data_IF_725189524209
#
_entry.id   IF_725189524209
#
_cell.length_a   1.000
_cell.length_b   1.000
_cell.length_c   1.000
_cell.angle_alpha   90.00
_cell.angle_beta   90.00
_cell.angle_gamma   90.00
#
_symmetry.space_group_name_H-M   'P 1'
#
loop_
_entity.id
_entity.type
_entity.pdbx_description
1 polymer ?
#
# COMPACT_ATOMS: atom_id res chain seq x y z
N UNK A 1 4.06 -25.60 -5.66
CA UNK A 1 3.17 -24.48 -5.62
C UNK A 1 2.93 -25.27 -7.10
N UNK A 2 3.37 -24.22 -8.48
CA UNK A 2 2.95 -24.92 -9.53
C UNK A 2 2.80 -25.85 -10.03
N UNK A 3 3.21 -26.99 -9.53
CA UNK A 3 3.49 -28.36 -10.01
C UNK A 3 1.66 -28.84 -9.28
N UNK A 4 1.19 -28.22 -8.52
CA UNK A 4 -0.09 -28.93 -7.79
C UNK A 4 -1.04 -28.23 -8.62
N UNK A 5 -0.90 -26.88 -8.90
CA UNK A 5 -2.02 -25.99 -9.46
C UNK A 5 -1.68 -26.52 -10.93
N UNK A 6 -0.94 -26.90 -11.98
CA UNK A 6 -1.29 -27.46 -12.83
C UNK A 6 -1.53 -29.22 -12.80
N UNK A 7 -1.92 -29.55 -11.80
CA UNK A 7 -2.42 -31.00 -11.33
C UNK A 7 -3.66 -30.59 -11.62
N UNK A 8 -4.18 -29.75 -10.38
CA UNK A 8 -5.19 -29.68 -10.31
C UNK A 8 -6.14 -28.72 -11.57
N UNK A 9 -5.38 -27.97 -12.41
CA UNK A 9 -5.94 -27.62 -13.83
C UNK A 9 -6.28 -29.14 -14.49
N UNK A 10 -5.51 -30.18 -14.70
CA UNK A 10 -5.37 -30.53 -15.46
C UNK A 10 -6.70 -31.99 -15.32
N UNK A 11 -7.04 -31.96 -14.28
CA UNK A 11 -8.23 -32.78 -13.27
C UNK A 11 -9.40 -32.19 -13.59
N UNK A 12 -9.32 -30.74 -13.54
CA UNK A 12 -10.37 -29.90 -13.65
C UNK A 12 -11.09 -29.69 -12.18
N UNK A 13 -10.54 -30.26 -10.93
CA UNK A 13 -10.99 -30.22 -10.05
C UNK A 13 -11.37 -29.17 -9.09
N UNK A 14 -12.83 -28.93 -8.55
CA UNK A 14 -11.94 -27.56 -7.51
C UNK A 14 -11.45 -28.31 -6.40
N UNK A 15 -10.67 -27.31 -5.43
CA UNK A 15 -9.78 -27.13 -4.80
C UNK A 15 -9.92 -26.13 -3.54
N UNK A 16 -9.99 -26.60 -2.32
CA UNK A 16 -10.15 -25.63 -1.05
C UNK A 16 -8.44 -25.81 -0.27
N UNK A 17 -7.87 -24.82 -0.82
CA UNK A 17 -6.69 -24.49 0.21
C UNK A 17 -6.78 -23.74 1.40
N UNK A 18 -5.91 -23.93 2.81
CA UNK A 18 -6.17 -23.22 3.62
C UNK A 18 -4.86 -23.33 4.05
N UNK A 19 -4.42 -21.58 3.86
CA UNK A 19 -2.70 -21.47 4.33
C UNK A 19 -3.18 -19.88 4.86
N UNK A 20 -1.75 -19.68 5.78
CA UNK A 20 -1.33 -18.39 6.28
C UNK A 20 -0.45 -17.78 5.24
N UNK A 21 0.21 -18.43 4.37
CA UNK A 21 1.05 -17.97 3.54
C UNK A 21 0.40 -16.92 2.35
N UNK A 22 0.70 -15.73 2.79
CA UNK A 22 -0.43 -14.64 1.80
C UNK A 22 0.08 -15.31 -0.01
N UNK A 23 1.92 -15.38 0.00
CA UNK A 23 2.10 -15.53 -1.56
C UNK A 23 1.33 -16.99 -2.01
N UNK A 24 1.39 -17.85 -0.91
CA UNK A 24 1.02 -19.07 -1.67
C UNK A 24 -0.59 -18.88 -2.27
N UNK A 25 -1.31 -18.38 -2.00
CA UNK A 25 -2.54 -17.49 -1.49
C UNK A 25 -3.01 -16.91 -3.08
N UNK A 26 -2.17 -15.95 -3.06
CA UNK A 26 -1.64 -15.05 -3.97
C UNK A 26 -1.42 -15.63 -5.64
N UNK A 27 -0.50 -16.73 -5.30
CA UNK A 27 -0.33 -17.41 -6.55
C UNK A 27 -0.88 -18.62 -7.09
N UNK A 28 -1.52 -18.93 -5.80
CA UNK A 28 -2.23 -20.07 -6.40
C UNK A 28 -3.49 -20.31 -6.72
N UNK A 29 -4.07 -19.31 -5.79
CA UNK A 29 -5.88 -19.39 -6.15
C UNK A 29 -6.61 -18.34 -7.27
N UNK A 30 -7.49 -18.84 -7.59
CA UNK A 30 -8.13 -18.50 -8.71
C UNK A 30 -9.02 -17.01 -8.14
N UNK A 31 -9.29 -17.95 -6.35
CA UNK A 31 -10.28 -16.66 -5.41
C UNK A 31 -9.73 -17.08 -4.46
N UNK A 32 -9.79 -15.88 -3.59
CA UNK A 32 -8.97 -15.60 -2.10
C UNK A 32 -10.27 -15.49 -1.30
N UNK A 33 -10.52 -16.21 0.16
CA UNK A 33 -11.13 -15.80 0.92
C UNK A 33 -10.64 -15.13 2.04
N UNK A 34 -10.39 -13.86 2.54
CA UNK A 34 -9.63 -13.72 4.02
C UNK A 34 -10.64 -13.58 4.74
N UNK A 35 -10.03 -14.50 6.17
CA UNK A 35 -11.25 -14.67 7.00
C UNK A 35 -10.46 -14.07 8.23
N UNK A 36 -11.04 -13.44 9.01
CA UNK A 36 -10.38 -13.16 10.84
C UNK A 36 -11.82 -13.91 11.72
N UNK A 37 -11.02 -14.13 12.81
CA UNK A 37 -11.97 -14.66 13.90
C UNK A 37 -13.61 -15.38 13.51
N UNK A 38 -13.29 -16.36 12.55
CA UNK A 38 -14.33 -17.22 12.06
C UNK A 38 -15.11 -16.63 11.02
N UNK A 39 -14.79 -15.66 10.80
CA UNK A 39 -15.49 -14.41 9.48
C UNK A 39 -15.04 -14.41 8.08
N UNK A 40 -15.82 -14.39 7.00
CA UNK A 40 -15.13 -13.72 5.69
C UNK A 40 -15.16 -12.56 5.83
N UNK A 41 -14.23 -11.76 6.01
CA UNK A 41 -14.45 -10.63 5.41
C UNK A 41 -14.20 -9.79 4.28
N UNK A 42 -13.54 -10.25 3.61
CA UNK A 42 -13.27 -9.93 2.00
C UNK A 42 -12.87 -11.23 0.98
N UNK A 43 -13.64 -11.16 -0.12
CA UNK A 43 -13.71 -12.37 -1.22
C UNK A 43 -13.10 -11.75 -2.48
N UNK A 44 -11.97 -11.92 -3.52
CA UNK A 44 -11.89 -11.66 -4.89
C UNK A 44 -11.11 -12.47 -5.03
N UNK A 45 -10.72 -11.73 -6.77
CA UNK A 45 -9.57 -12.89 -6.98
C UNK A 45 -8.43 -11.70 -6.08
N UNK A 46 -6.96 -12.58 -6.45
CA UNK A 46 -5.53 -12.21 -5.82
C UNK A 46 -5.60 -10.68 -6.36
N UNK A 47 -5.61 -10.14 -7.68
CA UNK A 47 -5.64 -8.79 -7.74
C UNK A 47 -6.46 -8.03 -7.13
N UNK A 48 -7.90 -8.32 -6.76
CA UNK A 48 -9.20 -7.58 -5.93
C UNK A 48 -8.77 -7.28 -4.95
N UNK A 49 -8.35 -8.56 -3.96
CA UNK A 49 -8.06 -8.42 -2.70
C UNK A 49 -6.44 -7.29 -2.05
N UNK A 50 -5.21 -7.84 -3.47
CA UNK A 50 -4.59 -6.64 -3.42
C UNK A 50 -4.85 -4.75 -3.36
N UNK A 51 -5.37 -4.70 -4.80
CA UNK A 51 -6.14 -3.09 -5.18
C UNK A 51 -7.03 -2.30 -4.95
N UNK A 52 -8.03 -3.72 -3.91
CA UNK A 52 -9.21 -3.01 -3.37
C UNK A 52 -9.62 -3.37 -2.39
N UNK A 53 -8.83 -3.75 -1.53
CA UNK A 53 -8.82 -4.24 0.05
C UNK A 53 -10.23 -3.48 0.66
N UNK A 54 -11.05 -3.54 1.66
CA UNK A 54 -12.20 -3.13 2.00
C UNK A 54 -11.78 -2.70 3.32
N UNK A 55 -10.79 -2.85 3.86
CA UNK A 55 -10.46 -2.36 5.47
C UNK A 55 -8.92 -2.65 5.95
N UNK A 56 -8.19 -1.53 6.80
CA UNK A 56 -6.83 -0.88 6.91
C UNK A 56 -6.49 -2.54 7.35
N UNK A 57 -7.29 -3.62 7.96
CA UNK A 57 -6.75 -4.91 8.27
C UNK A 57 -6.20 -5.90 6.87
N UNK A 58 -7.31 -5.31 6.45
CA UNK A 58 -6.67 -6.24 5.00
C UNK A 58 -6.10 -5.46 3.96
N UNK A 59 -5.49 -4.82 3.90
CA UNK A 59 -4.65 -3.60 3.20
C UNK A 59 -3.41 -3.73 3.94
N UNK A 60 -3.18 -4.43 5.25
CA UNK A 60 -2.10 -4.21 5.83
C UNK A 60 -1.65 -5.89 5.98
N UNK A 61 -2.74 -6.76 5.84
CA UNK A 61 -2.73 -8.17 5.49
C UNK A 61 -1.84 -8.92 4.39
N UNK A 62 -2.30 -8.10 3.37
CA UNK A 62 -1.98 -8.29 2.32
C UNK A 62 -0.66 -8.11 1.86
N UNK A 63 -0.12 -7.53 2.53
CA UNK A 63 1.26 -6.45 2.27
C UNK A 63 1.82 -5.69 2.88
N UNK A 64 2.39 -4.97 2.57
CA UNK A 64 2.93 -3.30 3.63
C UNK A 64 1.99 -2.40 2.98
N UNK A 65 1.68 -1.80 4.02
CA UNK A 65 0.70 0.37 3.31
C UNK A 65 1.61 0.50 4.22
N UNK A 66 1.36 1.92 4.27
CA UNK A 66 1.73 3.23 4.74
C UNK A 66 0.53 4.01 5.38
N UNK A 67 -0.05 4.02 6.78
CA UNK A 67 -0.84 4.76 6.81
C UNK A 67 -0.44 6.12 7.49
N UNK A 68 -1.26 7.43 7.08
CA UNK A 68 -0.90 8.81 7.67
C UNK A 68 -2.08 9.05 8.18
N UNK A 69 -2.45 9.69 9.11
CA UNK A 69 -3.19 10.68 9.70
C UNK A 69 -4.00 11.74 8.92
N UNK A 70 -5.22 11.24 8.42
CA UNK A 70 -5.45 12.76 7.72
C UNK A 70 -6.63 13.46 8.48
N UNK A 71 -7.33 14.51 7.86
CA UNK A 71 -8.54 15.27 7.97
C UNK A 71 -9.53 15.35 6.69
N UNK A 72 -10.94 15.92 7.11
CA UNK A 72 -11.61 16.04 6.05
C UNK A 72 -12.16 17.46 6.27
N UNK A 73 -11.78 17.91 5.80
CA UNK A 73 -12.52 19.49 5.86
C UNK A 73 -14.15 19.58 5.35
N UNK A 74 -14.91 21.10 5.70
CA UNK A 74 -16.25 21.14 5.45
C UNK A 74 -16.49 21.29 3.81
N UNK A 75 -14.97 21.04 2.73
CA UNK A 75 -15.14 21.49 2.07
C UNK A 75 -15.01 20.77 1.10
N UNK A 76 -14.84 19.11 1.79
CA UNK A 76 -14.46 17.80 1.01
C UNK A 76 -12.90 17.51 0.86
N UNK A 77 -11.84 18.56 1.35
CA UNK A 77 -10.99 18.50 0.89
C UNK A 77 -9.87 17.33 1.81
N UNK A 78 -9.19 16.72 1.87
CA UNK A 78 -8.24 15.76 2.51
C UNK A 78 -6.93 16.79 2.94
N UNK A 79 -6.94 16.73 4.10
CA UNK A 79 -5.42 17.47 4.69
C UNK A 79 -5.10 16.37 5.56
N UNK A 80 -3.58 16.43 5.56
CA UNK A 80 -2.45 16.33 6.51
C UNK A 80 -2.07 17.76 7.13
N UNK A 81 -1.86 17.30 8.44
CA UNK A 81 -1.94 18.56 9.09
C UNK A 81 -2.75 19.95 8.11
N UNK A 82 -2.12 20.87 7.50
CA UNK A 82 -1.99 21.62 6.63
C UNK A 82 -2.08 21.92 5.32
N UNK A 83 -1.82 20.87 5.02
CA UNK A 83 -1.08 20.26 3.63
C UNK A 83 -2.54 19.56 2.57
N UNK A 84 -2.77 19.98 2.14
CA UNK A 84 -4.20 19.36 1.16
C UNK A 84 -3.43 18.31 0.14
N UNK A 85 -4.03 17.35 0.28
CA UNK A 85 -3.56 16.04 -0.17
C UNK A 85 -4.95 15.34 -1.05
N UNK A 86 -4.35 15.33 -2.57
CA UNK A 86 -5.04 14.93 -3.69
C UNK A 86 -5.81 13.84 -3.35
N UNK A 87 -6.52 13.68 -3.19
CA UNK A 87 -7.24 11.41 -3.31
C UNK A 87 -8.78 11.54 -3.26
N UNK A 88 -9.36 10.28 -3.52
CA UNK A 88 -10.94 10.24 -3.36
C UNK A 88 -10.95 10.09 -1.98
N UNK A 89 -12.45 10.73 -1.32
CA UNK A 89 -12.41 10.69 -0.22
C UNK A 89 -13.36 9.29 0.16
N UNK A 90 -13.77 8.93 -1.45
CA UNK A 90 -15.04 8.22 -0.92
C UNK A 90 -16.36 8.55 -0.12
N UNK A 91 -16.49 7.64 0.75
CA UNK A 91 -18.08 8.12 1.63
C UNK A 91 -17.92 8.81 3.08
N UNK A 92 -16.40 9.10 2.95
CA UNK A 92 -16.04 9.55 4.12
C UNK A 92 -16.27 11.36 4.93
N UNK A 93 -16.60 12.23 5.65
CA UNK A 93 -17.63 12.82 5.90
C UNK A 93 -16.10 13.58 7.16
N UNK A 94 -16.50 15.31 7.24
CA UNK A 94 -15.70 16.01 7.73
C UNK A 94 -15.29 15.70 9.48
N UNK A 95 -16.39 14.92 10.00
CA UNK A 95 -16.56 14.65 11.34
C UNK A 95 -15.81 12.93 11.27
N UNK A 96 -15.35 12.28 10.60
CA UNK A 96 -15.02 11.20 10.29
C UNK A 96 -13.02 11.10 11.07
N UNK A 97 -13.12 10.09 11.74
CA UNK A 97 -11.76 9.79 12.25
C UNK A 97 -11.00 8.95 11.15
N UNK A 98 -10.17 9.51 9.66
CA UNK A 98 -9.82 8.55 8.68
C UNK A 98 -8.39 8.71 8.35
N UNK A 99 -7.65 8.10 8.14
CA UNK A 99 -6.29 7.68 7.47
C UNK A 99 -5.87 7.30 5.88
N UNK A 100 -5.35 8.13 5.52
CA UNK A 100 -4.64 7.70 4.31
C UNK A 100 -3.62 6.35 3.89
N UNK A 101 -3.90 5.95 3.41
CA UNK A 101 -2.81 4.10 3.00
C UNK A 101 -2.48 4.25 1.70
N UNK A 102 -1.37 4.27 1.49
CA UNK A 102 -0.84 4.32 0.33
C UNK A 102 0.58 3.20 0.40
N UNK A 103 0.49 1.87 -1.15
CA UNK A 103 1.15 1.18 -1.13
C UNK A 103 3.06 1.92 -0.87
N UNK A 104 4.07 0.94 -0.57
CA UNK A 104 5.43 1.31 -0.62
C UNK A 104 5.89 1.98 -2.22
N UNK A 105 5.50 0.63 -2.87
CA UNK A 105 5.81 0.49 -4.40
C UNK A 105 4.90 1.59 -5.23
N UNK A 106 3.99 2.15 -4.74
CA UNK A 106 2.99 3.09 -5.63
C UNK A 106 3.74 4.97 -4.84
N UNK A 107 4.96 4.59 -4.03
CA UNK A 107 5.44 6.33 -4.14
C UNK A 107 6.88 6.30 -4.95
N UNK A 108 7.13 7.49 -5.72
CA UNK A 108 8.19 7.27 -6.37
C UNK A 108 8.86 8.79 -5.99
N UNK A 109 10.18 8.90 -6.72
CA UNK A 109 11.10 10.21 -6.32
C UNK A 109 10.86 10.84 -7.22
N UNK A 110 10.17 10.47 -8.36
CA UNK A 110 9.96 11.93 -9.56
C UNK A 110 8.66 11.77 -10.03
N UNK A 111 8.60 13.09 -9.98
CA UNK A 111 6.67 13.47 -10.01
C UNK A 111 6.38 12.42 -12.03
N UNK A 112 5.79 12.32 -12.14
CA UNK A 112 4.99 11.67 -12.90
C UNK A 112 3.88 12.45 -13.81
N UNK A 113 2.93 12.79 -13.01
CA UNK A 113 1.68 14.01 -13.63
C UNK A 113 2.12 15.56 -12.59
N UNK A 114 1.59 16.48 -12.97
CA UNK A 114 1.48 17.69 -12.53
C UNK A 114 0.39 17.88 -11.53
N UNK A 115 -0.44 16.46 -11.09
CA UNK A 115 -1.51 16.30 -9.64
C UNK A 115 -1.12 15.80 -8.98
N UNK A 116 0.33 15.01 -9.18
CA UNK A 116 0.88 14.13 -7.68
C UNK A 116 1.04 14.61 -6.72
N UNK A 117 0.65 13.77 -5.68
CA UNK A 117 1.06 14.82 -4.37
C UNK A 117 2.59 14.55 -4.23
N UNK A 118 3.16 15.55 -3.40
CA UNK A 118 4.24 15.57 -2.77
C UNK A 118 4.23 15.89 -1.23
N UNK A 119 5.34 14.50 -0.88
CA UNK A 119 5.94 14.70 0.41
C UNK A 119 7.21 14.67 0.81
N UNK A 120 7.91 16.35 1.04
CA UNK A 120 8.90 16.12 1.56
C UNK A 120 9.41 15.42 2.63
N UNK A 121 10.50 14.51 2.81
CA UNK A 121 10.92 13.25 3.85
C UNK A 121 12.26 13.25 3.59
N UNK A 122 12.99 12.70 4.69
CA UNK A 122 14.42 12.34 4.72
C UNK A 122 14.73 11.27 5.16
N UNK A 123 15.96 10.12 4.92
CA UNK A 123 16.18 9.00 4.74
C UNK A 123 16.21 8.42 5.88
N UNK A 124 15.63 7.85 6.35
CA UNK A 124 16.46 7.06 8.22
C UNK A 124 17.57 5.55 7.92
N UNK A 125 16.61 5.14 7.06
CA UNK A 125 17.35 3.71 7.11
C UNK A 125 16.58 2.99 5.22
N UNK A 126 17.92 2.22 4.80
CA UNK A 126 17.68 1.56 3.82
C UNK A 126 17.74 0.06 3.77
N UNK A 127 16.86 -0.53 3.54
CA UNK A 127 17.29 -2.25 3.50
C UNK A 127 17.61 -2.75 2.10
N UNK A 128 18.21 -3.56 2.32
CA UNK A 128 18.57 -4.37 0.84
C UNK A 128 18.09 -5.89 0.73
N UNK A 129 16.55 -5.77 0.60
CA UNK A 129 15.63 -6.99 -0.11
C UNK A 129 15.92 -7.66 -1.50
N UNK A 130 16.71 -7.27 -2.05
CA UNK A 130 17.34 -8.45 -3.20
C UNK A 130 17.02 -7.86 -4.48
N UNK A 131 15.37 -8.13 -4.98
CA UNK A 131 15.26 -7.17 -5.81
C UNK A 131 14.77 -6.09 -5.71
N UNK A 132 14.56 -5.12 -4.26
CA UNK A 132 14.21 -4.34 -4.49
C UNK A 132 14.81 -3.69 -2.81
N UNK A 133 15.04 -2.04 -2.62
CA UNK A 133 15.26 -1.74 -1.60
C UNK A 133 14.13 -1.21 -1.12
N UNK A 134 14.36 -1.37 0.60
CA UNK A 134 13.09 -0.80 1.21
C UNK A 134 13.55 0.36 1.77
N UNK A 135 12.92 1.85 1.71
CA UNK A 135 14.18 2.95 2.40
C UNK A 135 12.17 3.32 3.26
N UNK A 136 12.75 3.70 4.25
CA UNK A 136 12.18 4.10 5.55
C UNK A 136 12.47 5.97 5.37
N UNK A 137 11.65 6.86 5.28
CA UNK A 137 11.78 8.32 5.30
C UNK A 137 10.98 8.53 6.85
N UNK A 138 11.32 9.83 7.15
CA UNK A 138 11.29 10.47 8.09
C UNK A 138 10.36 11.73 7.52
N UNK A 139 8.88 11.66 7.41
CA UNK A 139 8.11 13.39 7.01
C UNK A 139 7.11 13.82 8.12
N UNK A 140 8.46 14.40 9.36
CA UNK A 140 7.34 14.75 10.57
C UNK A 140 6.29 16.44 10.49
N UNK A 141 6.37 16.80 9.35
CA UNK A 141 4.93 17.37 8.88
C UNK A 141 3.58 16.72 8.44
N UNK A 142 4.03 15.35 8.06
CA UNK A 142 2.83 15.21 7.71
C UNK A 142 2.36 13.64 9.03
N UNK A 143 3.38 13.09 9.52
CA UNK A 143 3.64 11.43 10.14
C UNK A 143 4.33 12.02 11.13
N UNK A 144 4.36 11.11 12.39
CA UNK A 144 5.31 10.59 13.56
C UNK A 144 6.07 9.12 12.37
N UNK A 145 5.12 8.26 12.05
CA UNK A 145 5.79 6.85 11.56
C UNK A 145 6.53 7.15 10.66
N UNK A 146 7.45 6.00 10.23
CA UNK A 146 8.72 6.52 8.96
C UNK A 146 7.28 5.87 8.18
N UNK A 147 7.38 6.53 6.99
CA UNK A 147 7.25 6.01 5.62
C UNK A 147 8.09 5.15 4.99
N UNK A 148 7.01 4.61 4.11
CA UNK A 148 7.93 3.17 3.49
C UNK A 148 8.02 3.49 2.06
N UNK A 149 8.85 3.14 1.17
CA UNK A 149 8.93 3.28 0.00
C UNK A 149 9.79 2.04 -0.40
N UNK A 150 8.79 1.02 -1.22
CA UNK A 150 10.10 -0.03 -1.93
C UNK A 150 10.22 0.55 -3.20
N UNK A 151 11.82 0.81 -3.27
CA UNK A 151 12.45 0.73 -4.65
C UNK A 151 12.98 -0.36 -5.99
N UNK A 152 12.94 -0.44 -6.53
CA UNK A 152 13.20 -1.53 -7.39
C UNK A 152 14.88 -1.58 -7.41
N UNK A 153 15.97 -2.91 -7.55
CA UNK A 153 16.90 -2.55 -6.88
C UNK A 153 17.73 -2.03 -8.44
N UNK A 154 17.57 -1.82 -9.31
CA UNK A 154 17.86 -1.38 -10.97
C UNK A 154 17.61 0.13 -10.62
N UNK A 155 16.22 0.99 -10.23
CA UNK A 155 16.69 1.95 -9.47
C UNK A 155 17.15 2.49 -9.01
N UNK A 156 17.21 1.89 -7.63
CA UNK A 156 18.11 2.40 -6.54
C UNK A 156 19.54 3.03 -7.15
N UNK A 157 20.18 1.86 -8.10
CA UNK A 157 21.38 2.00 -8.26
C UNK A 157 21.56 3.42 -8.97
N UNK A 158 20.54 3.67 -9.90
CA UNK A 158 20.98 5.17 -10.20
C UNK A 158 20.54 6.34 -9.52
N UNK A 159 19.66 5.85 -8.62
CA UNK A 159 19.35 7.00 -7.76
C UNK A 159 20.37 7.16 -6.57
N UNK A 160 21.51 6.40 -6.56
CA UNK A 160 22.09 6.99 -5.56
C UNK A 160 21.81 7.30 -3.90
N UNK A 161 20.78 6.61 -3.48
CA UNK A 161 19.84 6.89 -2.03
C UNK A 161 21.08 7.16 -0.95
N UNK A 162 21.12 7.73 0.16
CA UNK A 162 22.01 8.17 1.21
C UNK A 162 21.51 8.91 2.44
N UNK A 163 21.54 7.95 3.94
CA UNK A 163 21.29 8.11 5.08
C UNK A 163 21.13 9.49 5.39
N UNK A 164 19.98 10.50 5.81
CA UNK A 164 20.02 11.56 6.06
C UNK A 164 20.13 12.73 4.74
N UNK A 165 19.95 12.17 3.74
CA UNK A 165 19.26 12.82 2.17
C UNK A 165 17.84 13.22 2.03
N UNK A 166 17.52 14.56 1.66
CA UNK A 166 16.05 14.89 1.69
C UNK A 166 15.82 14.45 0.20
N UNK A 167 14.74 14.08 0.19
CA UNK A 167 13.62 13.69 -1.33
C UNK A 167 12.48 14.15 -1.25
N UNK A 168 12.09 13.94 -2.23
CA UNK A 168 10.26 14.78 -2.04
C UNK A 168 9.74 12.86 -2.95
N UNK A 169 9.09 12.94 -1.53
CA UNK A 169 7.96 11.41 -2.48
C UNK A 169 6.47 11.57 -3.16
N UNK A 170 6.54 11.27 -4.13
CA UNK A 170 5.54 11.36 -5.60
C UNK A 170 4.69 10.51 -4.86
N UNK A 171 3.47 10.15 -5.08
CA UNK A 171 2.22 9.46 -5.47
C UNK A 171 1.22 9.70 -6.37
N UNK A 172 0.34 9.25 -6.54
CA UNK A 172 -1.08 10.01 -7.92
C UNK A 172 -2.23 9.65 -6.79
N UNK A 173 -3.40 10.46 -7.07
CA UNK A 173 -4.44 10.15 -6.25
C UNK A 173 -5.07 9.33 -6.40
N UNK A 174 -4.61 8.18 -7.42
CA UNK A 174 -5.25 6.93 -7.94
C UNK A 174 -4.43 6.18 -6.71
N UNK A 175 -3.48 6.16 -6.27
CA UNK A 175 -2.66 5.08 -5.20
C UNK A 175 -2.66 5.28 -4.21
N UNK A 176 -3.68 6.44 -3.50
CA UNK A 176 -3.52 6.65 -2.75
C UNK A 176 -5.49 6.31 -1.96
N UNK A 177 -5.86 5.37 -0.61
CA UNK A 177 -6.83 5.12 -0.55
C UNK A 177 -7.33 5.81 0.83
N UNK A 178 -8.40 6.26 1.40
CA UNK A 178 -9.17 6.63 2.53
C UNK A 178 -9.43 5.84 3.60
N UNK A 179 -9.19 5.42 4.40
CA UNK A 179 -9.68 4.56 5.36
C UNK A 179 -10.39 4.59 6.92
N UNK A 180 -10.94 4.47 7.68
CA UNK A 180 -11.72 4.67 8.71
C UNK A 180 -10.28 4.70 9.75
N UNK A 181 -9.66 4.94 10.80
CA UNK A 181 -8.85 5.12 11.37
C UNK A 181 -9.11 4.01 12.70
#
# INVERSE_FOLDING_TARGET
RKQIRDLQRKLGVTTIMVTHDQEEAQTMADRIFVMNEGKIIQSGTPSEIYTKANSPFIASFIGSMNFIPVTIDSSKKVKCNSVEINCDIGPFTENDSVQLAIRPEEIHFQQENQDDNIIPATIKEIEFLGSFQRVYFEAKSYTNELIIVDVPSASARKIKLAIDEEKNLYFSKEDARIYSA
#
